data_IF_981459802621
#
_entry.id   IF_981459802621
#
_cell.length_a   1.000
_cell.length_b   1.000
_cell.length_c   1.000
_cell.angle_alpha   90.00
_cell.angle_beta   90.00
_cell.angle_gamma   90.00
#
_symmetry.space_group_name_H-M   'P 1'
#
loop_
_entity.id
_entity.type
_entity.pdbx_description
1 polymer ?
#
# COMPACT_ATOMS: atom_id res chain seq x y z
N UNK A 1 -4.07 16.42 -9.50
CA UNK A 1 -3.28 15.38 -8.56
C UNK A 1 -2.01 14.45 -9.20
N UNK A 2 -1.14 14.21 -8.58
CA UNK A 2 0.45 13.10 -8.76
C UNK A 2 -0.02 11.99 -9.92
N UNK A 3 0.69 12.25 -11.08
CA UNK A 3 0.36 11.14 -11.99
C UNK A 3 2.03 10.83 -12.36
N UNK A 4 2.08 9.47 -12.21
CA UNK A 4 3.11 8.60 -12.72
C UNK A 4 4.06 8.96 -14.15
N UNK A 5 4.82 9.73 -14.77
CA UNK A 5 5.04 10.35 -15.85
C UNK A 5 6.80 9.79 -16.17
N UNK A 6 7.17 8.84 -15.51
CA UNK A 6 8.45 8.30 -15.81
C UNK A 6 8.56 7.69 -17.60
N UNK A 7 9.32 8.66 -18.16
CA UNK A 7 9.79 7.76 -19.88
C UNK A 7 11.30 7.60 -20.39
N UNK A 8 11.67 6.59 -20.15
CA UNK A 8 11.37 5.19 -20.33
C UNK A 8 11.29 4.39 -19.26
N UNK A 9 9.76 4.21 -18.68
CA UNK A 9 9.44 3.95 -17.18
C UNK A 9 9.73 2.18 -17.34
N UNK A 10 9.80 1.44 -16.86
CA UNK A 10 9.83 -0.19 -16.09
C UNK A 10 8.92 -0.54 -15.14
N UNK A 11 8.95 -2.04 -14.25
CA UNK A 11 8.26 -2.53 -13.77
C UNK A 11 7.41 -1.89 -12.38
N UNK A 12 8.53 -1.31 -12.11
CA UNK A 12 8.09 -0.70 -10.60
C UNK A 12 7.53 0.76 -10.73
N UNK A 13 8.06 1.37 -12.02
CA UNK A 13 6.97 2.78 -12.40
C UNK A 13 5.36 2.21 -12.87
N UNK A 14 5.28 0.92 -12.94
CA UNK A 14 3.78 0.66 -13.14
C UNK A 14 3.30 0.49 -11.91
N UNK A 15 3.97 -0.19 -11.30
CA UNK A 15 3.28 -0.57 -9.58
C UNK A 15 2.80 0.74 -9.36
N UNK A 16 3.73 1.92 -9.25
CA UNK A 16 3.93 2.88 -8.64
C UNK A 16 2.71 3.84 -9.53
N UNK A 17 2.33 3.63 -10.75
CA UNK A 17 1.25 4.19 -11.42
C UNK A 17 -0.45 3.90 -10.95
N UNK A 18 -0.19 1.85 -11.07
CA UNK A 18 -1.68 1.54 -10.03
C UNK A 18 -1.70 1.94 -8.71
N UNK A 19 -0.45 2.16 -7.94
CA UNK A 19 -0.72 2.96 -6.51
C UNK A 19 -1.08 4.19 -6.48
N UNK A 20 -1.07 5.03 -7.38
CA UNK A 20 -1.23 6.51 -7.39
C UNK A 20 -2.79 6.93 -8.07
N UNK A 21 -3.23 5.84 -9.05
CA UNK A 21 -4.50 5.87 -9.52
C UNK A 21 -5.22 5.72 -8.05
N UNK A 22 -4.99 4.70 -7.07
CA UNK A 22 -6.01 4.30 -6.20
C UNK A 22 -5.34 5.28 -4.88
N UNK A 23 -4.70 5.76 -4.40
CA UNK A 23 -3.60 6.48 -3.42
C UNK A 23 -4.38 7.83 -3.74
N UNK A 24 -4.58 8.83 -4.97
CA UNK A 24 -4.42 10.21 -5.28
C UNK A 24 -5.76 9.85 -6.16
N UNK A 25 -6.06 8.86 -7.41
CA UNK A 25 -7.77 9.26 -7.93
C UNK A 25 -8.86 8.88 -7.20
N UNK A 26 -8.85 7.39 -6.66
CA UNK A 26 -9.99 7.08 -5.79
C UNK A 26 -9.50 7.61 -4.37
N UNK A 27 -8.73 7.47 -3.31
CA UNK A 27 -8.63 7.48 -2.69
C UNK A 27 -8.83 9.22 -1.87
N UNK A 28 -8.07 9.86 -2.77
CA UNK A 28 -8.59 11.23 -1.99
C UNK A 28 -9.72 11.89 -2.84
N UNK A 29 -10.44 11.26 -3.90
CA UNK A 29 -11.81 11.66 -3.78
C UNK A 29 -12.94 11.63 -2.94
N UNK A 30 -12.63 9.89 -2.75
CA UNK A 30 -13.26 9.77 -1.10
C UNK A 30 -13.11 10.44 -0.09
N UNK A 31 -11.81 10.57 0.24
CA UNK A 31 -11.94 11.83 1.32
C UNK A 31 -12.33 13.29 1.15
N UNK A 32 -12.16 13.73 -0.20
CA UNK A 32 -12.75 15.06 -0.50
C UNK A 32 -14.72 14.84 -0.21
N UNK A 33 -14.91 14.07 -0.54
CA UNK A 33 -16.35 13.77 -0.55
C UNK A 33 -16.54 13.84 0.91
N UNK A 34 -16.04 12.99 2.13
CA UNK A 34 -16.36 12.73 3.29
C UNK A 34 -16.00 14.09 4.34
N UNK A 35 -15.32 14.85 3.24
CA UNK A 35 -15.23 16.47 3.93
C UNK A 35 -13.58 16.63 4.77
N UNK A 36 -12.93 15.30 4.65
CA UNK A 36 -12.04 15.08 5.34
C UNK A 36 -10.80 14.64 4.53
N UNK A 37 -9.69 15.52 4.01
CA UNK A 37 -8.48 15.60 3.26
C UNK A 37 -7.30 15.36 4.39
N UNK A 38 -6.76 13.57 3.96
CA UNK A 38 -5.47 13.32 4.88
C UNK A 38 -4.25 14.02 4.71
N UNK A 39 -3.93 14.57 3.40
CA UNK A 39 -2.66 15.29 2.72
C UNK A 39 -3.09 15.37 1.22
N UNK A 40 -2.61 16.98 1.18
CA UNK A 40 -2.38 17.59 0.05
C UNK A 40 -0.78 17.31 -0.61
N UNK A 41 -0.99 16.69 -1.18
CA UNK A 41 0.71 15.75 -1.81
C UNK A 41 1.74 16.97 -2.41
N UNK A 42 2.83 17.22 -1.41
CA UNK A 42 4.13 18.48 -1.82
C UNK A 42 4.23 18.21 -3.34
N UNK A 43 4.07 18.07 -3.95
CA UNK A 43 4.19 17.98 -5.56
C UNK A 43 3.18 18.75 -6.71
N UNK A 44 2.22 18.65 -5.71
CA UNK A 44 0.60 19.08 -6.59
C UNK A 44 -0.22 19.91 -5.56
N UNK A 45 0.29 20.71 -4.48
CA UNK A 45 -0.49 21.43 -3.92
C UNK A 45 -0.28 23.31 -3.89
N UNK A 46 -1.55 23.53 -4.13
CA UNK A 46 -1.53 25.17 -3.89
C UNK A 46 -2.55 25.73 -2.59
N UNK A 47 -1.62 26.54 -2.42
CA UNK A 47 -2.27 27.20 -0.84
C UNK A 47 -2.37 28.70 -0.77
N UNK A 48 -3.46 29.12 -0.77
CA UNK A 48 -4.13 30.58 -0.12
C UNK A 48 -3.04 31.40 0.40
N UNK A 49 -2.61 32.87 0.66
CA UNK A 49 -1.74 33.46 1.26
C UNK A 49 -2.42 33.44 2.93
N UNK A 50 -4.03 33.98 2.62
CA UNK A 50 -4.95 33.72 3.73
C UNK A 50 -4.93 32.87 4.27
N UNK A 51 -4.67 31.52 3.65
CA UNK A 51 -4.64 30.48 4.25
C UNK A 51 -3.33 30.28 5.65
N UNK A 52 -2.38 30.59 4.97
CA UNK A 52 -0.78 30.14 5.26
C UNK A 52 -0.66 30.97 6.61
N UNK A 53 -1.47 32.46 6.11
CA UNK A 53 -0.91 33.30 7.57
C UNK A 53 -1.67 32.73 8.67
N UNK A 54 -3.04 32.11 8.77
CA UNK A 54 -4.21 32.02 9.03
C UNK A 54 -3.78 30.32 10.48
N UNK A 55 -2.54 29.60 9.95
CA UNK A 55 -1.74 28.52 10.35
C UNK A 55 -0.40 28.56 10.98
N UNK A 56 -0.21 30.27 11.13
CA UNK A 56 1.22 30.89 11.26
C UNK A 56 2.09 31.26 10.55
N UNK A 57 2.39 31.27 9.38
CA UNK A 57 3.11 31.47 8.35
C UNK A 57 4.42 31.12 8.48
N UNK A 58 4.20 29.84 8.61
CA UNK A 58 5.52 29.20 8.66
C UNK A 58 5.38 27.39 8.50
N UNK A 59 6.36 26.76 7.47
CA UNK A 59 5.69 25.38 7.23
C UNK A 59 6.39 24.32 8.47
N UNK A 60 5.63 23.25 8.77
CA UNK A 60 6.29 23.02 9.60
C UNK A 60 7.97 21.68 9.40
N UNK A 61 8.89 21.96 9.51
CA UNK A 61 9.93 21.38 9.00
C UNK A 61 10.75 20.63 10.00
N UNK A 62 9.75 20.38 11.43
CA UNK A 62 10.42 19.43 12.54
C UNK A 62 9.92 17.73 12.34
N UNK A 63 8.71 17.86 10.64
CA UNK A 63 8.09 16.32 10.47
C UNK A 63 8.62 16.23 9.09
N UNK A 64 9.01 14.36 8.56
CA UNK A 64 9.01 14.32 7.45
C UNK A 64 7.95 14.32 6.63
N UNK A 65 6.71 15.11 7.02
CA UNK A 65 5.31 15.50 6.27
C UNK A 65 4.68 16.62 6.83
N UNK A 66 5.83 17.38 6.20
CA UNK A 66 5.47 18.72 6.26
C UNK A 66 4.32 19.03 5.61
N UNK A 67 3.76 18.46 4.70
CA UNK A 67 2.60 18.79 3.67
C UNK A 67 1.46 18.20 4.14
N UNK A 68 1.24 17.13 5.15
CA UNK A 68 0.27 16.56 5.93
C UNK A 68 0.41 17.65 7.21
N UNK A 69 1.02 17.69 7.47
CA UNK A 69 0.99 18.65 9.17
C UNK A 69 -0.18 20.11 8.51
N UNK A 70 0.67 20.83 7.56
CA UNK A 70 -0.11 21.71 6.65
C UNK A 70 -1.27 21.77 6.65
N UNK A 71 -2.01 20.33 5.66
CA UNK A 71 -3.25 20.28 5.22
C UNK A 71 -4.00 19.82 6.52
N UNK A 72 -3.49 19.28 7.89
CA UNK A 72 -4.28 18.89 9.21
C UNK A 72 -4.42 20.17 9.57
N UNK A 73 -3.29 21.28 9.75
CA UNK A 73 -3.73 22.42 10.32
C UNK A 73 -4.65 23.26 9.62
N UNK A 74 -4.68 23.32 8.84
CA UNK A 74 -5.64 24.14 8.00
C UNK A 74 -6.91 23.49 8.09
N UNK A 75 -7.46 21.71 7.84
CA UNK A 75 -8.92 21.75 8.21
C UNK A 75 -8.93 21.65 9.75
N UNK A 76 -7.99 21.42 10.78
CA UNK A 76 -8.38 21.99 12.28
C UNK A 76 -8.66 23.61 12.34
N UNK A 77 -8.34 24.74 11.78
CA UNK A 77 -8.28 25.84 11.88
C UNK A 77 -10.02 26.52 10.67
N UNK A 78 -10.74 25.57 10.77
CA UNK A 78 -12.10 25.11 9.99
C UNK A 78 -11.66 25.41 8.51
N UNK A 79 -11.02 25.56 8.40
CA UNK A 79 -10.53 25.81 6.71
C UNK A 79 -11.10 24.89 5.40
N UNK A 80 -11.18 25.08 4.66
CA UNK A 80 -11.76 24.01 3.73
C UNK A 80 -10.34 23.78 2.45
N UNK A 81 -9.92 21.97 2.51
CA UNK A 81 -9.14 21.16 1.74
C UNK A 81 -10.02 20.88 0.91
N UNK A 82 -9.47 20.84 -0.81
CA UNK A 82 -10.54 20.51 -1.70
C UNK A 82 -9.67 19.68 -2.83
N UNK A 83 -9.83 18.29 -3.16
CA UNK A 83 -9.50 17.57 -4.01
C UNK A 83 -9.95 17.92 -5.33
N UNK A 84 -9.08 18.49 -6.70
CA UNK A 84 -8.97 18.87 -7.68
C UNK A 84 -8.39 18.18 -8.42
N UNK A 85 -9.27 16.76 -9.25
CA UNK A 85 -9.21 15.67 -10.22
C UNK A 85 -8.78 16.29 -11.63
N UNK A 86 -8.64 17.48 -11.89
CA UNK A 86 -8.42 17.96 -13.01
C UNK A 86 -7.15 18.55 -13.42
N UNK A 87 -6.34 19.35 -12.07
CA UNK A 87 -5.28 19.79 -12.09
C UNK A 87 -4.04 19.18 -11.99
N UNK A 88 -3.92 18.38 -12.88
CA UNK A 88 -2.74 17.30 -12.77
C UNK A 88 -1.31 17.58 -12.96
N UNK A 89 -0.39 16.96 -12.30
CA UNK A 89 1.02 17.01 -12.13
C UNK A 89 2.00 15.91 -12.58
N UNK A 90 2.87 15.36 -13.73
CA UNK A 90 3.28 14.42 -13.98
C UNK A 90 4.89 14.26 -12.93
N UNK A 91 4.99 13.22 -12.29
CA UNK A 91 6.15 13.17 -11.65
C UNK A 91 7.08 12.07 -11.94
N UNK A 92 8.26 12.47 -11.97
CA UNK A 92 9.43 11.13 -12.20
C UNK A 92 9.49 10.06 -10.68
N UNK A 93 9.20 8.92 -11.09
CA UNK A 93 9.40 8.23 -10.09
C UNK A 93 10.46 7.37 -9.76
N UNK A 94 10.94 6.88 -8.43
CA UNK A 94 11.89 6.09 -8.24
C UNK A 94 11.81 4.61 -9.17
N UNK A 95 13.40 4.51 -10.07
CA UNK A 95 13.40 3.54 -10.98
C UNK A 95 13.73 2.26 -10.69
N UNK A 96 14.30 2.34 -9.31
CA UNK A 96 14.87 1.29 -8.65
C UNK A 96 14.44 1.09 -7.11
N UNK A 97 13.93 -0.13 -6.35
CA UNK A 97 13.79 -0.65 -4.90
C UNK A 97 14.28 0.44 -4.38
N UNK A 98 15.40 0.37 -3.87
CA UNK A 98 16.27 1.37 -2.78
C UNK A 98 16.04 2.89 -2.76
N UNK A 99 15.47 3.63 -4.27
CA UNK A 99 15.11 4.71 -4.60
C UNK A 99 14.09 4.67 -3.42
N UNK A 100 13.02 3.92 -4.17
CA UNK A 100 11.24 3.39 -3.85
C UNK A 100 11.20 3.56 -2.13
N UNK A 101 12.27 2.53 -1.80
CA UNK A 101 12.35 2.59 -0.47
C UNK A 101 12.72 3.85 0.89
N UNK A 102 13.54 4.43 -0.03
CA UNK A 102 14.03 5.86 0.75
C UNK A 102 12.66 6.52 0.98
N UNK A 103 12.08 6.75 -0.17
CA UNK A 103 10.97 7.48 -0.56
C UNK A 103 9.81 7.23 0.42
N UNK A 104 8.91 5.90 0.17
CA UNK A 104 7.85 5.83 1.31
C UNK A 104 8.38 5.23 2.56
N UNK A 105 9.28 5.12 2.72
CA UNK A 105 9.51 5.02 4.02
C UNK A 105 9.82 6.37 5.13
N UNK A 106 9.91 7.54 4.18
CA UNK A 106 9.83 8.52 4.56
C UNK A 106 8.75 8.62 4.83
N UNK A 107 7.41 8.76 3.69
CA UNK A 107 6.28 9.38 3.63
C UNK A 107 5.51 8.47 5.39
N UNK A 108 6.20 6.84 5.22
CA UNK A 108 5.26 6.21 6.48
C UNK A 108 5.52 6.87 8.04
N UNK A 109 7.29 7.23 8.34
CA UNK A 109 7.55 7.55 9.11
C UNK A 109 6.72 8.88 9.36
N UNK A 110 6.59 9.80 8.41
CA UNK A 110 6.29 11.07 8.49
C UNK A 110 4.32 10.92 8.83
N UNK A 111 3.71 10.30 8.49
CA UNK A 111 2.89 9.37 9.03
C UNK A 111 2.52 8.98 11.11
N UNK A 112 4.05 8.41 10.91
CA UNK A 112 3.71 7.89 12.44
C UNK A 112 3.84 9.20 13.16
N UNK A 113 4.54 10.19 13.02
CA UNK A 113 4.43 11.46 13.19
C UNK A 113 3.40 12.29 13.23
N UNK A 114 2.48 12.34 12.19
CA UNK A 114 0.93 12.73 11.99
C UNK A 114 0.26 12.15 13.27
N UNK A 115 0.43 10.97 13.26
CA UNK A 115 -0.86 9.99 14.19
C UNK A 115 -0.07 10.44 15.72
N UNK A 116 0.97 10.59 15.95
CA UNK A 116 1.08 11.00 17.17
C UNK A 116 0.95 12.36 17.90
N UNK A 117 1.04 13.60 16.60
CA UNK A 117 1.33 14.65 17.06
C UNK A 117 -0.70 14.92 17.34
N UNK A 118 -1.28 14.70 16.21
CA UNK A 118 -3.35 14.79 15.98
C UNK A 118 -3.10 13.67 16.68
N UNK A 119 -3.02 12.99 17.82
CA UNK A 119 -3.65 11.99 18.94
C UNK A 119 -4.98 12.44 19.34
N UNK A 120 -5.24 13.36 19.46
CA UNK A 120 -6.37 14.01 20.18
C UNK A 120 -7.00 14.50 19.36
N UNK A 121 -7.36 13.86 17.74
CA UNK A 121 -7.71 14.53 16.84
C UNK A 121 -8.57 12.83 16.47
N UNK A 122 -8.07 12.18 16.54
CA UNK A 122 -8.76 10.81 15.80
C UNK A 122 -10.53 10.69 16.93
N UNK A 123 -11.30 9.72 15.90
CA UNK A 123 -12.59 9.33 16.49
C UNK A 123 -13.07 10.73 17.63
N UNK A 124 -12.83 11.73 17.50
CA UNK A 124 -13.54 12.83 18.21
C UNK A 124 -14.18 13.85 17.37
N UNK A 125 -15.53 13.32 16.70
CA UNK A 125 -16.19 14.53 15.82
C UNK A 125 -15.98 16.20 16.29
N UNK A 126 -16.17 16.75 15.52
CA UNK A 126 -16.04 18.43 15.89
C UNK A 126 -17.30 18.72 14.84
N UNK A 127 -17.94 20.12 15.08
CA UNK A 127 -18.74 20.66 14.21
C UNK A 127 -17.66 21.32 13.41
N UNK A 128 -16.54 22.10 13.82
CA UNK A 128 -15.70 23.05 12.54
C UNK A 128 -15.01 21.82 11.67
N UNK A 129 -14.90 20.97 11.44
CA UNK A 129 -13.64 20.25 10.85
C UNK A 129 -14.12 18.28 11.05
N UNK A 130 -14.16 17.94 9.77
CA UNK A 130 -14.31 16.10 9.65
C UNK A 130 -13.21 15.25 10.08
N UNK A 131 -11.57 15.69 10.61
CA UNK A 131 -11.02 15.39 10.91
C UNK A 131 -10.95 13.93 11.81
N UNK A 132 -11.89 14.21 12.94
CA UNK A 132 -11.99 13.55 14.09
C UNK A 132 -12.78 12.92 13.63
N UNK A 133 -13.88 13.00 12.70
CA UNK A 133 -14.95 11.29 12.45
C UNK A 133 -14.53 10.49 12.23
N UNK A 134 -15.19 9.17 12.67
CA UNK A 134 -15.16 8.09 12.86
C UNK A 134 -14.49 7.05 11.35
N UNK A 135 -15.78 7.75 10.50
CA UNK A 135 -14.85 7.40 9.06
C UNK A 135 -13.66 7.93 8.40
N UNK A 136 -13.17 9.10 8.64
CA UNK A 136 -11.68 9.04 8.73
C UNK A 136 -10.90 8.70 9.78
N UNK A 137 -10.59 8.31 10.65
CA UNK A 137 -10.17 7.06 11.55
C UNK A 137 -9.95 6.27 10.86
N UNK A 138 -10.75 5.26 10.31
CA UNK A 138 -11.23 4.00 10.19
C UNK A 138 -9.86 3.82 8.68
N UNK A 139 -10.42 5.14 8.17
CA UNK A 139 -9.88 5.02 6.52
C UNK A 139 -8.29 5.46 6.70
N UNK A 140 -7.14 6.39 7.61
CA UNK A 140 -6.12 6.76 8.20
C UNK A 140 -5.57 4.99 8.82
N UNK A 141 -6.65 4.35 9.97
CA UNK A 141 -5.91 3.36 10.67
C UNK A 141 -5.80 1.97 9.76
N UNK A 142 -6.59 1.58 9.07
CA UNK A 142 -6.88 0.83 7.96
C UNK A 142 -5.47 0.63 7.45
N UNK A 143 -5.30 2.06 6.70
CA UNK A 143 -3.99 1.68 5.80
C UNK A 143 -2.48 1.50 6.58
N UNK A 144 -2.51 2.66 8.05
CA UNK A 144 -1.60 2.65 8.93
C UNK A 144 -1.31 0.91 9.37
N UNK A 145 -2.30 0.61 9.91
CA UNK A 145 -2.50 -0.77 11.03
C UNK A 145 -2.32 -1.82 9.89
N UNK A 146 -2.32 -1.84 8.74
CA UNK A 146 -2.17 -2.69 7.64
C UNK A 146 -1.57 -4.10 7.91
N UNK A 147 0.44 -3.74 8.10
CA UNK A 147 1.55 -4.71 8.58
C UNK A 147 1.08 -5.17 9.66
N UNK A 148 0.03 -4.93 10.83
CA UNK A 148 0.13 -5.53 12.25
C UNK A 148 -0.80 -6.41 11.88
N UNK A 149 -2.19 -6.16 11.48
CA UNK A 149 -2.91 -6.94 11.14
C UNK A 149 -2.15 -8.21 9.86
N UNK A 150 -1.88 -8.03 9.16
CA UNK A 150 -0.83 -9.13 8.29
C UNK A 150 -0.10 -10.05 9.14
N UNK A 151 0.45 -9.47 10.29
CA UNK A 151 1.04 -10.01 11.13
C UNK A 151 0.05 -10.94 12.24
N UNK A 152 -0.68 -10.17 12.48
CA UNK A 152 -1.27 -10.68 13.11
C UNK A 152 -2.75 -11.82 12.46
N UNK A 153 -3.08 -11.51 11.62
CA UNK A 153 -4.35 -12.71 10.76
C UNK A 153 -3.10 -13.89 10.69
N UNK A 154 -1.98 -13.82 10.73
CA UNK A 154 -1.04 -15.00 10.21
C UNK A 154 -0.85 -15.85 11.43
N UNK A 155 -0.43 -15.13 12.32
CA UNK A 155 -0.10 -15.53 13.61
C UNK A 155 -1.65 -16.62 14.42
N UNK A 156 -2.50 -15.77 14.20
CA UNK A 156 -4.05 -16.31 14.63
C UNK A 156 -4.36 -17.29 14.17
N UNK A 157 -3.78 -17.40 12.95
CA UNK A 157 -4.56 -18.54 11.57
C UNK A 157 -3.34 -19.69 11.87
N UNK A 158 -2.31 -19.43 12.05
CA UNK A 158 -1.14 -20.50 12.85
C UNK A 158 -1.68 -21.17 13.70
N UNK A 159 -2.11 -20.04 15.11
CA UNK A 159 -2.44 -20.50 16.32
C UNK A 159 -3.75 -21.91 15.97
N UNK A 160 -4.53 -21.09 15.63
CA UNK A 160 -6.01 -21.79 15.10
C UNK A 160 -5.59 -23.06 14.63
N UNK A 161 -5.10 -23.44 13.54
CA UNK A 161 -4.20 -24.48 12.37
C UNK A 161 -4.11 -25.65 13.65
N UNK A 162 -3.19 -25.34 14.68
CA UNK A 162 -2.56 -26.55 16.07
C UNK A 162 -4.18 -26.56 16.75
N UNK A 163 -5.12 -25.76 16.71
CA UNK A 163 -6.00 -26.06 17.96
C UNK A 163 -7.18 -26.52 17.23
N UNK A 164 -7.85 -26.08 16.41
CA UNK A 164 -8.66 -26.57 15.52
C UNK A 164 -8.85 -26.70 14.11
N UNK A 165 -8.46 -27.37 13.72
CA UNK A 165 -8.24 -27.16 12.20
C UNK A 165 -9.39 -26.91 11.46
N UNK A 166 -10.47 -27.46 11.70
CA UNK A 166 -11.52 -27.05 11.14
C UNK A 166 -12.34 -25.57 10.97
N UNK A 167 -11.80 -24.78 12.40
CA UNK A 167 -11.95 -23.47 12.42
C UNK A 167 -11.21 -22.33 11.81
N UNK A 168 -10.11 -22.30 11.49
CA UNK A 168 -8.79 -22.72 10.90
C UNK A 168 -9.15 -22.28 9.33
N UNK A 169 -9.85 -23.44 9.03
CA UNK A 169 -10.12 -23.55 7.40
C UNK A 169 -10.80 -22.98 6.79
N UNK A 170 -12.21 -22.60 7.90
CA UNK A 170 -13.31 -21.80 7.37
C UNK A 170 -13.12 -20.09 7.57
N UNK A 171 -12.44 -19.99 8.65
CA UNK A 171 -11.32 -18.49 8.95
C UNK A 171 -10.63 -18.23 7.41
N UNK A 172 -10.09 -19.21 7.29
CA UNK A 172 -8.86 -18.57 6.19
C UNK A 172 -9.51 -18.48 5.08
N UNK A 173 -10.89 -19.15 4.53
CA UNK A 173 -11.55 -19.25 3.15
C UNK A 173 -12.29 -17.87 3.10
N UNK A 174 -12.73 -17.66 4.59
CA UNK A 174 -13.90 -16.39 5.06
C UNK A 174 -12.65 -15.09 4.57
N UNK A 175 -11.79 -14.76 5.10
CA UNK A 175 -10.95 -13.89 5.26
C UNK A 175 -10.18 -14.17 3.77
N UNK A 176 -9.61 -14.92 3.01
CA UNK A 176 -10.00 -15.08 1.42
C UNK A 176 -10.34 -14.32 0.47
N UNK A 177 -11.92 -14.91 0.62
CA UNK A 177 -13.18 -14.36 -0.18
C UNK A 177 -13.18 -12.85 -0.06
N UNK A 178 -13.19 -12.61 1.13
CA UNK A 178 -13.77 -10.67 1.47
C UNK A 178 -12.50 -10.37 0.86
N UNK A 179 -11.24 -10.53 0.88
CA UNK A 179 -10.25 -9.85 0.33
C UNK A 179 -10.08 -10.12 -0.88
N UNK A 180 -10.27 -11.15 -1.80
CA UNK A 180 -10.84 -11.30 -3.21
C UNK A 180 -11.89 -10.04 -3.80
N UNK A 181 -13.04 -9.91 -2.78
CA UNK A 181 -14.05 -9.45 -3.43
C UNK A 181 -13.50 -7.44 -3.25
N UNK A 182 -13.02 -7.05 -2.31
CA UNK A 182 -11.98 -6.37 -2.23
C UNK A 182 -11.50 -6.13 -3.03
N UNK A 183 -10.24 -6.51 -3.46
CA UNK A 183 -9.42 -6.29 -4.20
C UNK A 183 -10.03 -6.32 -5.81
N UNK A 184 -10.98 -7.25 -6.38
CA UNK A 184 -11.42 -7.18 -7.64
C UNK A 184 -11.84 -5.82 -7.95
N UNK A 185 -13.14 -5.47 -6.32
CA UNK A 185 -13.62 -4.38 -6.71
C UNK A 185 -12.56 -3.04 -6.93
N UNK A 186 -11.72 -2.95 -5.75
CA UNK A 186 -10.71 -1.83 -5.84
C UNK A 186 -9.69 -1.56 -7.38
N UNK A 187 -9.62 -3.14 -8.12
CA UNK A 187 -9.06 -2.67 -9.23
C UNK A 187 -9.33 -2.51 -10.09
N UNK A 188 -10.72 -3.07 -10.24
CA UNK A 188 -11.65 -2.47 -11.20
C UNK A 188 -12.14 -0.94 -11.33
N UNK A 189 -12.48 -0.72 -10.25
CA UNK A 189 -12.66 0.94 -10.11
C UNK A 189 -11.29 1.89 -10.24
N UNK A 190 -10.18 1.41 -9.57
CA UNK A 190 -9.19 1.86 -10.22
C UNK A 190 -8.98 2.15 -12.22
N UNK A 191 -9.28 0.91 -12.48
CA UNK A 191 -9.23 0.75 -13.86
C UNK A 191 -10.24 1.58 -14.84
N UNK A 192 -11.26 1.65 -14.24
CA UNK A 192 -12.22 2.78 -14.53
C UNK A 192 -12.10 4.06 -14.33
N UNK A 193 -11.32 4.63 -13.25
CA UNK A 193 -11.21 6.09 -12.89
C UNK A 193 -9.92 6.50 -13.68
N UNK A 194 -8.73 5.83 -14.06
CA UNK A 194 -8.02 6.40 -15.18
C UNK A 194 -7.96 4.91 -15.45
N UNK A 195 -8.26 5.17 -17.31
CA UNK A 195 -8.11 4.46 -17.77
C UNK A 195 -6.98 3.78 -18.64
N UNK A 196 -6.20 5.19 -19.31
CA UNK A 196 -4.63 5.51 -19.70
C UNK A 196 -3.61 5.02 -18.93
N UNK A 197 -4.02 5.40 -17.75
CA UNK A 197 -2.70 4.57 -16.83
C UNK A 197 -3.04 3.12 -16.65
N UNK A 198 -4.23 3.19 -16.30
CA UNK A 198 -5.09 1.55 -15.75
C UNK A 198 -3.94 0.47 -17.04
N UNK A 199 -4.74 0.80 -18.52
CA UNK A 199 -4.67 0.26 -19.80
C UNK A 199 -2.97 -0.16 -19.46
N UNK A 200 -1.80 0.79 -18.74
CA UNK A 200 0.01 0.48 -18.72
C UNK A 200 0.24 -0.48 -18.19
N UNK A 201 -0.53 -0.54 -16.29
CA UNK A 201 -0.62 -1.07 -14.92
C UNK A 201 -1.47 -1.94 -14.97
N UNK A 202 -1.78 -2.45 -15.74
CA UNK A 202 -3.01 -3.56 -15.28
C UNK A 202 -2.64 -5.03 -14.73
N UNK A 203 -1.82 -5.45 -15.33
CA UNK A 203 -0.70 -6.41 -15.00
C UNK A 203 -0.28 -5.94 -13.67
N UNK A 204 0.40 -5.44 -13.30
CA UNK A 204 0.48 -4.80 -11.82
C UNK A 204 -0.38 -4.62 -10.73
N UNK A 205 -1.64 -3.87 -11.78
CA UNK A 205 -2.62 -4.12 -10.43
C UNK A 205 -3.08 -5.17 -10.35
N UNK A 206 -2.98 -6.33 -11.13
CA UNK A 206 -3.76 -7.63 -10.98
C UNK A 206 -2.22 -8.57 -9.52
N UNK A 207 -1.47 -8.13 -10.24
CA UNK A 207 -0.35 -8.76 -9.77
C UNK A 207 0.59 -8.05 -8.37
N UNK A 208 -0.48 -6.70 -7.53
CA UNK A 208 -0.27 -6.18 -6.87
C UNK A 208 0.21 -6.85 -5.66
N UNK A 209 -0.71 -7.72 -5.13
CA UNK A 209 -0.27 -8.50 -3.95
C UNK A 209 0.65 -9.79 -4.11
N UNK A 210 0.97 -10.14 -4.96
CA UNK A 210 2.16 -10.92 -5.39
C UNK A 210 1.29 -12.30 -6.07
N UNK A 211 2.28 -13.17 -6.88
CA UNK A 211 2.10 -14.21 -7.33
C UNK A 211 1.27 -15.18 -6.85
N UNK A 212 2.14 -15.17 -5.32
CA UNK A 212 1.18 -16.24 -4.81
C UNK A 212 0.58 -15.89 -4.23
N UNK A 213 -0.31 -14.70 -3.56
CA UNK A 213 -0.89 -14.17 -2.59
C UNK A 213 -2.61 -14.40 -4.19
N UNK A 214 -2.28 -14.31 -5.47
CA UNK A 214 -3.01 -14.51 -6.22
C UNK A 214 -3.68 -15.73 -6.14
N UNK A 215 -2.19 -16.31 -6.35
CA UNK A 215 -2.63 -18.40 -6.41
C UNK A 215 -3.25 -18.80 -5.02
N UNK A 216 -3.25 -18.49 -3.87
CA UNK A 216 -3.94 -18.18 -2.81
C UNK A 216 -5.20 -17.96 -2.72
N UNK A 217 -5.71 -16.39 -3.30
CA UNK A 217 -7.15 -16.28 -3.54
C UNK A 217 -7.78 -17.02 -4.60
N UNK A 218 -7.19 -17.56 -5.76
CA UNK A 218 -8.08 -18.46 -6.69
C UNK A 218 -7.76 -19.36 -5.61
N UNK A 219 -7.24 -20.42 -5.27
CA UNK A 219 -7.06 -21.59 -3.99
C UNK A 219 -8.40 -21.60 -3.33
N UNK A 220 -8.50 -20.37 -2.83
CA UNK A 220 -9.52 -20.03 -1.61
C UNK A 220 -10.98 -19.66 -2.15
N UNK A 221 -10.78 -18.96 -3.41
CA UNK A 221 -12.56 -18.96 -4.42
C UNK A 221 -12.89 -20.12 -5.01
N UNK A 222 -11.66 -20.72 -5.52
CA UNK A 222 -11.97 -21.80 -6.40
C UNK A 222 -11.85 -22.99 -5.58
N UNK A 223 -12.54 -23.90 -4.87
CA UNK A 223 -11.91 -24.99 -3.93
C UNK A 223 -12.44 -26.40 -4.94
N UNK A 224 -13.19 -26.44 -6.02
CA UNK A 224 -13.26 -27.17 -6.46
C UNK A 224 -11.99 -27.36 -8.15
N UNK A 225 -11.74 -26.12 -8.42
CA UNK A 225 -10.41 -26.44 -9.50
C UNK A 225 -9.14 -26.97 -8.78
N UNK A 226 -9.13 -26.25 -7.51
CA UNK A 226 -8.07 -26.93 -6.92
C UNK A 226 -7.87 -28.42 -6.59
N UNK A 227 -9.01 -28.94 -6.00
CA UNK A 227 -9.29 -30.14 -5.87
C UNK A 227 -9.03 -31.00 -7.66
N UNK A 228 -9.40 -30.58 -8.60
CA UNK A 228 -9.38 -31.08 -10.28
C UNK A 228 -7.69 -31.54 -10.32
N UNK A 229 -6.81 -30.03 -10.23
CA UNK A 229 -5.42 -30.02 -9.97
C UNK A 229 -4.78 -31.33 -9.42
N UNK A 230 -5.08 -30.84 -7.55
CA UNK A 230 -4.41 -31.88 -7.20
C UNK A 230 -4.62 -33.46 -7.21
N UNK A 231 -5.93 -33.84 -7.62
CA UNK A 231 -6.27 -35.38 -7.88
C UNK A 231 -6.35 -35.83 -9.37
N UNK A 232 -6.98 -34.69 -10.31
CA UNK A 232 -6.40 -35.33 -11.50
C UNK A 232 -5.64 -35.03 -12.54
N UNK A 233 -5.11 -33.48 -12.48
CA UNK A 233 -4.01 -33.18 -13.12
C UNK A 233 -2.93 -33.45 -12.27
N UNK A 234 -2.15 -33.22 -11.36
CA UNK A 234 -0.85 -33.50 -11.69
C UNK A 234 -0.46 -35.25 -10.88
N UNK A 235 -1.47 -35.81 -10.71
CA UNK A 235 -0.89 -37.59 -10.79
C UNK A 235 -0.93 -37.63 -11.96
N UNK A 236 -1.26 -36.73 -13.61
CA UNK A 236 -1.25 -37.61 -14.21
C UNK A 236 0.44 -37.19 -14.91
N UNK A 237 1.46 -35.86 -14.18
CA UNK A 237 2.58 -35.51 -14.37
C UNK A 237 3.33 -36.36 -13.22
N UNK A 238 2.76 -37.70 -12.71
CA UNK A 238 3.51 -38.29 -11.59
C UNK A 238 3.58 -37.68 -10.33
N UNK A 239 3.10 -36.50 -10.39
CA UNK A 239 2.51 -36.27 -8.67
C UNK A 239 2.06 -36.30 -7.92
N UNK A 240 2.00 -36.81 -6.89
CA UNK A 240 0.94 -37.41 -6.04
C UNK A 240 1.19 -36.48 -4.53
N UNK A 241 0.17 -35.53 -4.25
CA UNK A 241 0.72 -35.06 -2.83
C UNK A 241 -0.48 -35.66 -1.78
N UNK A 242 0.44 -36.10 -0.50
CA UNK A 242 0.29 -36.71 0.28
C UNK A 242 -0.54 -35.98 1.06
N UNK A 243 -0.89 -36.11 2.56
CA UNK A 243 -1.51 -35.69 3.46
C UNK A 243 -0.88 -34.55 3.94
N UNK A 244 0.67 -35.00 4.87
CA UNK A 244 1.38 -34.23 5.40
C UNK A 244 1.62 -32.78 4.29
N UNK A 245 1.88 -33.31 2.79
CA UNK A 245 2.80 -31.86 1.79
C UNK A 245 0.92 -31.47 2.00
N UNK A 246 -0.01 -31.44 1.79
CA UNK A 246 -1.22 -31.07 1.69
C UNK A 246 -1.31 -29.57 2.80
N UNK A 247 -1.39 -30.45 3.69
CA UNK A 247 -1.07 -29.73 5.60
C UNK A 247 -0.42 -28.84 5.66
N UNK A 248 1.02 -29.05 4.49
CA UNK A 248 2.20 -28.00 5.22
C UNK A 248 2.08 -26.96 3.85
N UNK A 249 1.09 -26.99 2.91
CA UNK A 249 0.80 -25.91 1.86
C UNK A 249 -0.58 -24.93 2.19
N UNK A 250 -1.41 -25.44 3.43
CA UNK A 250 -1.88 -24.48 4.04
C UNK A 250 -1.24 -23.94 5.10
N UNK A 251 -0.37 -24.50 5.84
CA UNK A 251 0.66 -23.83 6.70
C UNK A 251 1.08 -22.98 6.37
N UNK A 252 2.04 -23.16 4.78
CA UNK A 252 2.74 -22.24 3.69
C UNK A 252 1.52 -20.61 3.64
N UNK A 253 0.58 -21.16 2.90
CA UNK A 253 -0.28 -19.97 3.13
C UNK A 253 -0.69 -19.42 4.24
N UNK A 254 -0.72 -19.94 5.23
CA UNK A 254 -0.92 -18.74 6.58
C UNK A 254 0.23 -18.19 6.86
N UNK A 255 1.22 -18.46 6.64
CA UNK A 255 2.56 -17.86 7.39
C UNK A 255 2.92 -16.94 5.93
N UNK A 256 2.20 -16.97 4.46
CA UNK A 256 2.52 -16.01 3.74
C UNK A 256 1.77 -14.79 3.90
N UNK A 257 0.89 -15.02 4.58
CA UNK A 257 0.30 -13.36 5.13
C UNK A 257 1.21 -12.11 5.65
N UNK A 258 1.72 -13.27 6.74
CA UNK A 258 3.26 -12.19 7.19
C UNK A 258 4.07 -12.08 6.20
N UNK A 259 4.69 -13.39 5.82
CA UNK A 259 6.27 -13.88 5.15
C UNK A 259 6.12 -13.09 3.96
N UNK A 260 4.95 -12.43 2.77
CA UNK A 260 5.29 -11.62 2.08
C UNK A 260 5.74 -10.24 2.67
N UNK A 261 5.92 -9.75 3.50
CA UNK A 261 6.74 -8.69 3.65
C UNK A 261 7.98 -8.63 3.77
N UNK A 262 8.44 -9.91 4.59
CA UNK A 262 9.57 -10.66 4.43
C UNK A 262 10.76 -10.54 2.66
N UNK A 263 9.60 -11.63 1.98
CA UNK A 263 10.37 -11.92 1.11
C UNK A 263 10.24 -10.42 0.22
N UNK A 264 9.49 -9.31 0.33
CA UNK A 264 9.70 -8.09 -0.59
C UNK A 264 10.38 -7.40 -0.14
N UNK A 265 10.80 -7.55 1.32
CA UNK A 265 11.87 -7.06 1.30
C UNK A 265 13.58 -7.47 1.39
N UNK A 266 13.34 -8.73 1.38
CA UNK A 266 14.59 -9.66 0.62
C UNK A 266 15.03 -8.94 -0.60
N UNK A 267 13.74 -8.72 -1.49
CA UNK A 267 13.58 -8.03 -2.92
C UNK A 267 14.56 -6.72 -3.14
N UNK A 268 14.54 -5.98 -2.05
CA UNK A 268 15.42 -4.82 -1.77
C UNK A 268 16.38 -5.41 -1.10
N UNK A 269 17.00 -5.84 -0.54
CA UNK A 269 18.26 -6.36 0.12
C UNK A 269 19.37 -6.69 -1.15
N UNK A 270 18.67 -7.50 -1.80
CA UNK A 270 19.34 -8.32 -3.16
C UNK A 270 19.61 -7.62 -3.93
N UNK A 271 18.78 -6.43 -4.20
CA UNK A 271 18.82 -5.77 -5.12
C UNK A 271 20.59 -4.82 -5.56
N UNK A 272 21.18 -4.42 -4.47
CA UNK A 272 22.35 -3.84 -4.83
C UNK A 272 23.38 -4.89 -5.39
N UNK A 273 23.26 -6.50 -5.42
CA UNK A 273 24.44 -7.33 -5.30
C UNK A 273 24.28 -7.40 -6.50
N UNK A 274 25.01 -8.15 -7.66
CA UNK A 274 25.29 -8.99 -9.09
C UNK A 274 24.62 -9.55 -9.20
N UNK A 275 23.98 -9.48 -10.15
CA UNK A 275 22.79 -9.58 -10.64
C UNK A 275 21.08 -9.20 -10.01
N UNK A 276 21.78 -8.22 -9.32
CA UNK A 276 20.40 -8.11 -7.72
C UNK A 276 19.22 -7.04 -8.89
N UNK A 277 19.56 -6.90 -9.91
CA UNK A 277 18.22 -5.88 -10.17
C UNK A 277 17.09 -6.60 -10.32
N UNK A 278 17.35 -8.14 -11.83
CA UNK A 278 16.50 -9.24 -12.18
C UNK A 278 15.76 -10.22 -11.19
N UNK A 279 16.80 -10.35 -10.02
CA UNK A 279 16.20 -10.91 -8.97
C UNK A 279 15.74 -9.91 -8.44
N UNK A 280 15.29 -9.28 -8.13
CA UNK A 280 14.63 -8.37 -7.03
C UNK A 280 13.40 -8.04 -7.62
N UNK A 281 13.23 -7.64 -9.41
CA UNK A 281 11.79 -7.94 -9.73
C UNK A 281 11.14 -8.96 -9.81
N UNK A 282 11.64 -10.40 -9.39
CA UNK A 282 11.56 -11.08 -9.59
C UNK A 282 10.52 -11.46 -7.91
N UNK A 283 11.60 -10.91 -6.74
CA UNK A 283 10.78 -10.79 -5.56
C UNK A 283 9.66 -10.41 -5.38
N UNK A 284 9.67 -8.80 -6.01
CA UNK A 284 8.14 -8.12 -5.82
C UNK A 284 7.55 -8.82 -6.96
N UNK A 285 7.39 -9.19 -7.61
CA UNK A 285 6.33 -9.98 -8.72
C UNK A 285 5.54 -11.28 -7.51
N UNK A 286 6.68 -12.29 -7.32
CA UNK A 286 6.41 -13.12 -6.08
C UNK A 286 5.71 -13.08 -5.18
N UNK A 287 6.30 -12.03 -4.25
CA UNK A 287 5.64 -11.05 -2.93
C UNK A 287 4.70 -10.23 -2.75
N UNK A 288 4.92 -9.56 -4.04
CA UNK A 288 4.14 -7.98 -4.48
C UNK A 288 4.43 -6.61 -3.58
N UNK A 289 3.82 -5.90 -5.05
CA UNK A 289 4.31 -4.62 -4.41
C UNK A 289 3.48 -4.18 -3.32
N UNK A 290 2.25 -4.24 -2.99
CA UNK A 290 1.37 -4.12 -1.69
C UNK A 290 2.24 -4.42 -0.08
N UNK A 291 2.37 -6.06 -0.21
CA UNK A 291 3.87 -6.27 0.93
C UNK A 291 5.26 -5.61 1.14
N UNK A 292 5.60 -5.29 0.11
CA UNK A 292 6.66 -4.37 -0.29
C UNK A 292 6.03 -2.94 0.31
N UNK A 293 5.14 -2.16 0.59
CA UNK A 293 5.10 -0.69 0.90
C UNK A 293 4.30 -0.96 2.80
N UNK A 294 3.71 -1.94 2.96
CA UNK A 294 3.47 -2.59 4.45
C UNK A 294 5.19 -2.99 4.85
N UNK A 295 6.10 -3.42 4.16
CA UNK A 295 7.38 -3.58 4.72
C UNK A 295 7.58 -2.28 5.20
N UNK A 296 7.79 -1.25 4.40
CA UNK A 296 8.52 -0.19 4.75
C UNK A 296 7.67 0.40 5.82
N UNK A 297 6.40 0.37 5.79
CA UNK A 297 5.46 1.21 6.95
C UNK A 297 5.69 0.77 8.52
N UNK A 298 5.97 -1.09 8.17
CA UNK A 298 6.76 -1.96 9.20
C UNK A 298 7.94 -1.41 10.09
N UNK A 299 9.09 -1.21 8.56
CA UNK A 299 10.06 -0.23 9.39
C UNK A 299 10.13 1.11 9.59
N UNK A 300 9.00 1.99 8.99
CA UNK A 300 8.97 2.92 10.00
C UNK A 300 8.59 2.91 10.96
N UNK A 301 7.39 2.11 12.02
CA UNK A 301 7.10 2.33 13.07
C UNK A 301 8.81 1.77 14.27
N UNK A 302 9.60 0.73 13.48
CA UNK A 302 11.14 0.39 14.27
C UNK A 302 12.08 1.54 13.79
N UNK A 303 11.73 2.23 12.87
CA UNK A 303 12.74 3.93 12.96
C UNK A 303 12.38 4.61 14.13
N UNK A 304 11.23 5.19 14.40
CA UNK A 304 10.36 5.45 15.06
C UNK A 304 10.89 5.42 16.19
N UNK A 305 10.46 4.50 16.86
CA UNK A 305 10.87 4.24 18.24
C UNK A 305 12.06 3.95 18.40
N UNK A 306 13.16 3.56 17.32
CA UNK A 306 14.58 4.05 17.82
C UNK A 306 14.98 4.99 18.09
N UNK A 307 13.71 6.14 17.52
CA UNK A 307 14.65 7.74 17.63
C UNK A 307 15.46 8.17 16.85
N UNK A 308 15.33 7.30 15.67
CA UNK A 308 16.02 7.26 14.53
C UNK A 308 16.15 8.67 14.01
N UNK A 309 17.63 9.73 13.51
CA UNK A 309 17.61 10.76 13.07
C UNK A 309 16.57 10.67 11.91
N UNK A 310 16.24 12.11 11.30
CA UNK A 310 15.19 12.44 10.34
C UNK A 310 16.31 12.97 9.46
N UNK A 311 16.32 11.98 8.10
CA UNK A 311 16.96 12.66 7.19
C UNK A 311 15.96 12.40 6.03
N UNK A 312 16.18 13.30 4.98
CA UNK A 312 15.39 14.16 4.01
C UNK A 312 16.49 13.81 2.70
N UNK A 313 15.85 12.28 2.56
CA UNK A 313 16.85 11.37 1.61
C UNK A 313 15.60 11.85 0.28
N UNK A 314 15.62 13.16 -0.70
CA UNK A 314 14.90 13.24 -1.49
C UNK A 314 15.14 11.92 -2.85
N UNK A 315 14.25 11.66 -3.28
CA UNK A 315 14.06 10.78 -4.72
C UNK A 315 15.11 11.87 -5.60
N UNK A 316 16.44 11.21 -6.12
CA UNK A 316 17.36 11.99 -7.57
C UNK A 316 16.66 11.94 -8.76
N UNK A 317 16.58 12.93 -9.20
CA UNK A 317 15.23 13.02 -10.47
C UNK A 317 16.45 13.13 -11.52
N UNK A 318 16.01 12.49 -12.62
CA UNK A 318 16.97 12.24 -13.91
C UNK A 318 16.23 12.75 -15.18
N UNK A 319 15.23 13.63 -15.26
CA UNK A 319 14.61 14.14 -16.12
C UNK A 319 13.68 13.38 -17.10
N UNK A 320 13.42 12.26 -17.12
CA UNK A 320 12.61 11.32 -17.84
C UNK A 320 11.04 11.66 -17.20
N UNK A 321 10.43 12.95 -17.41
CA UNK A 321 8.64 13.24 -17.07
C UNK A 321 8.91 13.43 -18.34
N UNK A 322 7.99 12.72 -18.90
CA UNK A 322 6.78 13.06 -20.27
C UNK A 322 5.60 13.06 -19.87
N UNK A 323 4.97 13.76 -20.78
CA UNK A 323 3.51 13.48 -20.61
C UNK A 323 3.44 12.78 -21.65
N UNK A 324 1.68 11.59 -21.65
CA UNK A 324 1.71 10.75 -22.03
C UNK A 324 1.20 11.14 -23.56
N UNK A 325 1.09 11.13 -24.74
CA UNK A 325 1.10 11.54 -25.89
C UNK A 325 -0.38 11.01 -26.02
#
# INVERSE_FOLDING_TARGET
YIKEGSRPGNYLTRFIGFEYITAQAAARRSQNVLGAVACLAGGAQLHSRANLEAIGSRVDTSSLAEDTFTTFKTQLAGRRVVFEPHATVWAEEPGDIGGLWKQRLRWARGNVQVTKQFRRVWCRPSPTHRLGSVSFSVFWFCLFLLPVFMILASSSLIILYFSNFAIAWVVFHVLWIINALTYVFITSFVLMIDWVTGRHAWVEGVLFPGVISVSIIIAACFPRLLRMIFYDVLPLMGITLTFAERRALVLFAYAWLAGSMLVAYLGKAVEPRRFGRPLSAAFIYIAGYGPLLCACTFASYIKELRGAEMTWDKTEKTGKVAMPV
#
